data_IF_729334602274
#
_entry.id   IF_729334602274
#
_cell.length_a   1.000
_cell.length_b   1.000
_cell.length_c   1.000
_cell.angle_alpha   90.00
_cell.angle_beta   90.00
_cell.angle_gamma   90.00
#
_symmetry.space_group_name_H-M   'P 1'
#
loop_
_entity.id
_entity.type
_entity.pdbx_description
1 polymer ?
#
# COMPACT_ATOMS: atom_id res chain seq x y z
N UNK A 1 47.25 29.99 0.05
CA UNK A 1 46.66 28.65 1.10
C UNK A 1 45.42 28.99 1.73
N UNK A 2 45.60 29.46 2.18
CA UNK A 2 43.87 29.53 2.86
C UNK A 2 42.85 29.91 2.03
N UNK A 3 43.18 31.19 1.23
CA UNK A 3 42.09 31.03 0.17
C UNK A 3 41.25 29.91 -0.32
N UNK A 4 42.04 28.86 -0.79
CA UNK A 4 41.80 27.42 -1.25
C UNK A 4 41.31 26.73 -0.19
N UNK A 5 41.64 26.93 1.15
CA UNK A 5 40.92 26.53 1.98
C UNK A 5 39.25 27.18 1.96
N UNK A 6 39.32 28.35 2.04
CA UNK A 6 37.78 28.90 2.31
C UNK A 6 37.17 28.66 1.43
N UNK A 7 37.50 28.63 0.34
CA UNK A 7 36.99 28.55 -1.11
C UNK A 7 36.08 26.54 -1.13
N UNK A 8 36.90 25.95 -0.57
CA UNK A 8 36.38 24.50 -0.82
C UNK A 8 35.79 24.45 0.55
N UNK A 9 35.72 24.94 1.78
CA UNK A 9 34.76 25.38 2.76
C UNK A 9 33.40 26.00 2.20
N UNK A 10 33.13 27.40 2.01
CA UNK A 10 32.34 27.70 1.14
C UNK A 10 31.28 26.69 0.20
N UNK A 11 32.08 25.97 -0.54
CA UNK A 11 31.46 25.32 -1.89
C UNK A 11 30.72 24.03 -0.85
N UNK A 12 31.69 23.41 0.08
CA UNK A 12 30.70 22.32 0.97
C UNK A 12 29.52 22.92 1.57
N UNK A 13 29.62 23.91 2.57
CA UNK A 13 28.44 24.50 2.97
C UNK A 13 27.56 24.99 1.73
N UNK A 14 27.53 25.49 0.62
CA UNK A 14 26.40 25.67 0.13
C UNK A 14 25.98 24.09 -0.59
N UNK A 15 27.12 23.45 -1.19
CA UNK A 15 26.14 22.02 -1.44
C UNK A 15 25.33 21.47 -0.28
N UNK A 16 26.03 21.68 1.04
CA UNK A 16 25.04 20.95 2.31
C UNK A 16 23.54 21.76 2.04
N UNK A 17 23.75 22.86 1.83
CA UNK A 17 22.75 23.60 2.79
C UNK A 17 21.41 23.56 1.07
N UNK A 18 22.06 23.04 -0.04
CA UNK A 18 21.57 22.82 -1.23
C UNK A 18 20.83 21.44 -1.00
N UNK A 19 21.84 20.57 -0.38
CA UNK A 19 21.19 19.15 -0.49
C UNK A 19 20.01 19.02 0.96
N UNK A 20 20.33 19.80 2.10
CA UNK A 20 18.74 20.03 2.87
C UNK A 20 17.82 20.38 2.27
N UNK A 21 17.91 21.94 1.48
CA UNK A 21 16.55 22.41 0.88
C UNK A 21 16.11 21.22 -0.36
N UNK A 22 16.79 20.68 -0.95
CA UNK A 22 16.49 19.46 -2.34
C UNK A 22 16.09 18.27 -1.58
N UNK A 23 16.01 17.81 -0.47
CA UNK A 23 16.13 16.84 0.75
C UNK A 23 14.17 16.78 0.50
N UNK A 24 13.59 17.02 0.51
CA UNK A 24 11.64 16.92 0.52
C UNK A 24 11.72 16.76 -1.10
N UNK A 25 12.33 17.41 -2.42
CA UNK A 25 12.30 16.80 -3.57
C UNK A 25 12.76 15.93 -4.65
N UNK A 26 13.87 15.39 -3.84
CA UNK A 26 14.38 14.25 -4.11
C UNK A 26 14.06 12.96 -4.12
N UNK A 27 12.86 12.48 -3.28
CA UNK A 27 12.18 11.56 -3.56
C UNK A 27 10.89 11.76 -4.17
N UNK A 28 10.34 13.00 -4.53
CA UNK A 28 9.49 13.12 -5.74
C UNK A 28 10.40 13.42 -7.33
N UNK A 29 11.33 13.06 -7.52
CA UNK A 29 11.90 13.29 -8.77
C UNK A 29 12.62 12.20 -9.13
N UNK A 30 13.19 11.35 -7.91
CA UNK A 30 13.29 9.85 -8.55
C UNK A 30 11.92 9.03 -8.89
N UNK A 31 10.54 9.32 -8.01
CA UNK A 31 9.56 8.66 -8.45
C UNK A 31 8.90 8.76 -9.94
N UNK A 32 9.29 10.50 -10.38
CA UNK A 32 8.94 10.73 -11.91
C UNK A 32 9.81 9.89 -12.62
N UNK A 33 11.15 9.63 -12.66
CA UNK A 33 12.43 9.43 -12.94
C UNK A 33 11.92 7.36 -13.10
N UNK A 34 11.47 6.98 -12.24
CA UNK A 34 10.78 5.29 -12.24
C UNK A 34 9.90 5.02 -13.00
N UNK A 35 9.08 6.08 -12.98
CA UNK A 35 7.65 6.39 -14.14
C UNK A 35 7.78 6.17 -15.27
N UNK A 36 9.11 7.20 -15.29
CA UNK A 36 9.64 7.36 -17.48
C UNK A 36 10.22 5.71 -17.41
N UNK A 37 11.11 4.93 -16.58
CA UNK A 37 11.78 4.09 -17.19
C UNK A 37 11.43 2.76 -16.80
N UNK A 38 9.74 2.89 -16.59
CA UNK A 38 8.37 1.91 -16.86
C UNK A 38 8.27 1.67 -17.72
N UNK A 39 7.91 2.64 -18.30
CA UNK A 39 7.37 3.45 -19.95
C UNK A 39 7.96 2.89 -20.57
N UNK A 40 8.96 2.01 -21.02
CA UNK A 40 9.67 1.04 -21.79
C UNK A 40 8.87 -0.26 -21.97
N UNK A 41 7.85 -1.07 -21.58
CA UNK A 41 6.96 -1.59 -22.04
C UNK A 41 5.90 -1.33 -23.12
N UNK A 42 5.53 -1.92 -24.21
CA UNK A 42 4.80 -1.81 -25.09
C UNK A 42 3.07 -1.76 -24.60
N UNK A 43 2.76 -0.52 -25.21
CA UNK A 43 1.36 0.00 -25.09
C UNK A 43 -0.15 -1.23 -25.08
N UNK A 44 -0.49 -1.96 -24.50
CA UNK A 44 -1.31 -2.87 -24.99
C UNK A 44 -2.73 -1.47 -24.59
N UNK A 45 -3.36 -1.85 -25.67
CA UNK A 45 -4.50 -0.74 -26.30
C UNK A 45 -5.57 -0.19 -24.64
N UNK A 46 -5.94 0.88 -24.62
CA UNK A 46 -6.65 1.73 -23.97
C UNK A 46 -8.25 1.23 -24.12
N UNK A 47 -8.47 0.19 -23.10
CA UNK A 47 -9.85 0.16 -23.05
C UNK A 47 -10.56 0.90 -22.11
N UNK A 48 -10.96 1.86 -22.38
CA UNK A 48 -12.09 2.88 -21.29
C UNK A 48 -13.01 1.36 -20.47
N UNK A 49 -12.52 0.77 -19.53
CA UNK A 49 -13.66 0.20 -18.91
C UNK A 49 -13.48 0.39 -17.18
N UNK A 50 -14.69 1.61 -16.97
CA UNK A 50 -15.11 1.96 -16.06
C UNK A 50 -15.32 0.77 -15.53
N UNK A 51 -14.06 0.35 -14.18
CA UNK A 51 -14.05 -0.81 -13.35
C UNK A 51 -15.35 -0.37 -12.32
N UNK A 52 -16.85 -1.16 -13.08
CA UNK A 52 -17.88 -1.80 -12.66
C UNK A 52 -17.83 -2.77 -12.11
N UNK A 53 -18.09 -3.32 -11.22
CA UNK A 53 -17.43 -4.84 -10.30
C UNK A 53 -17.17 -6.27 -11.05
N UNK A 54 -15.77 -6.28 -11.30
CA UNK A 54 -15.43 -7.47 -11.87
C UNK A 54 -15.83 -8.64 -10.80
N UNK A 55 -16.55 -9.74 -11.56
CA UNK A 55 -17.01 -10.95 -10.28
C UNK A 55 -17.38 -11.79 -11.43
N UNK A 56 -16.46 -13.25 -11.23
CA UNK A 56 -16.26 -13.91 -10.91
C UNK A 56 -14.89 -14.46 -11.25
N UNK A 57 -14.17 -14.90 -10.29
CA UNK A 57 -13.56 -16.07 -10.64
C UNK A 57 -12.96 -16.83 -9.33
N UNK A 58 -13.82 -17.30 -8.32
CA UNK A 58 -13.60 -18.08 -7.47
C UNK A 58 -14.99 -18.53 -6.80
N UNK A 59 -15.82 -19.48 -7.36
CA UNK A 59 -17.06 -20.03 -7.09
C UNK A 59 -17.41 -20.77 -6.04
N UNK A 60 -16.68 -20.48 -5.23
CA UNK A 60 -17.06 -21.03 -3.72
C UNK A 60 -16.68 -19.95 -2.25
N UNK A 61 -16.12 -18.65 -2.73
CA UNK A 61 -15.66 -18.19 -1.52
C UNK A 61 -17.05 -17.26 -1.01
N UNK A 62 -17.53 -17.02 0.23
CA UNK A 62 -18.57 -16.32 1.01
C UNK A 62 -18.46 -14.99 0.69
N UNK A 63 -19.47 -14.17 0.38
CA UNK A 63 -19.50 -12.81 -0.13
C UNK A 63 -18.61 -11.87 0.98
N UNK A 64 -18.77 -12.04 2.65
CA UNK A 64 -17.93 -11.23 3.21
C UNK A 64 -16.40 -11.31 2.96
N UNK A 65 -16.03 -12.66 2.47
CA UNK A 65 -14.62 -13.29 2.25
C UNK A 65 -14.11 -12.24 0.90
N UNK A 66 -15.09 -11.94 0.07
CA UNK A 66 -14.99 -11.24 -1.09
C UNK A 66 -14.47 -10.21 -0.92
N UNK A 67 -15.48 -9.50 0.17
CA UNK A 67 -15.48 -8.17 0.81
C UNK A 67 -14.58 -7.98 1.41
N UNK A 68 -13.66 -8.59 2.15
CA UNK A 68 -12.52 -8.76 2.95
C UNK A 68 -11.25 -8.24 2.18
N UNK A 69 -11.44 -9.58 0.98
CA UNK A 69 -10.21 -9.34 0.03
C UNK A 69 -9.95 -7.88 -1.02
N UNK A 70 -11.52 -7.28 -1.44
CA UNK A 70 -11.71 -6.44 -1.97
C UNK A 70 -10.90 -4.97 -1.09
N UNK A 71 -11.55 -5.26 0.06
CA UNK A 71 -10.79 -4.12 0.71
C UNK A 71 -9.30 -4.25 1.17
N UNK A 72 -8.71 -5.19 1.29
CA UNK A 72 -7.25 -5.69 0.96
C UNK A 72 -6.75 -5.05 0.04
N UNK A 73 -7.13 -5.45 -1.15
CA UNK A 73 -6.55 -5.15 -2.81
C UNK A 73 -6.76 -3.44 -2.40
N UNK A 74 -7.65 -3.43 -1.86
CA UNK A 74 -7.83 -0.99 -2.30
C UNK A 74 -6.37 -0.72 -1.28
N UNK A 75 -6.84 -1.11 0.30
CA UNK A 75 -5.59 -0.88 0.82
C UNK A 75 -4.44 -0.89 0.65
N UNK A 76 -4.09 -2.49 -0.17
CA UNK A 76 -2.91 -2.90 -0.48
C UNK A 76 -2.24 -1.59 -1.79
N UNK A 77 -3.45 -1.66 -2.70
CA UNK A 77 -2.91 -0.37 -4.07
C UNK A 77 -2.80 1.04 -3.24
N UNK A 78 -3.43 1.33 -2.34
CA UNK A 78 -3.01 2.50 -1.86
C UNK A 78 -1.57 2.93 -0.87
N UNK A 79 -1.35 1.44 -0.57
CA UNK A 79 -0.08 1.06 0.49
C UNK A 79 1.05 1.26 -0.68
N UNK A 80 1.02 0.72 -1.86
CA UNK A 80 2.41 0.53 -2.35
C UNK A 80 2.30 2.06 -3.71
N UNK A 81 1.30 2.77 -3.87
CA UNK A 81 1.03 4.13 -4.21
C UNK A 81 2.07 5.49 -3.28
N UNK A 82 1.81 4.55 -2.12
CA UNK A 82 2.80 5.50 -1.10
C UNK A 82 4.04 5.32 -0.21
N UNK A 83 4.56 3.82 -1.26
CA UNK A 83 5.87 3.74 -0.97
C UNK A 83 5.64 2.46 0.26
N UNK A 84 4.93 2.28 0.95
CA UNK A 84 4.42 1.14 1.94
C UNK A 84 4.87 -0.24 1.37
N UNK A 85 5.81 -0.87 0.99
CA UNK A 85 6.15 -1.70 -0.02
C UNK A 85 6.24 -3.15 0.72
N UNK A 86 6.93 -3.61 1.85
CA UNK A 86 6.86 -4.07 2.98
C UNK A 86 5.10 -4.64 3.68
N UNK A 87 4.77 -3.51 4.06
CA UNK A 87 3.36 -3.74 4.01
C UNK A 87 2.52 -4.62 3.41
N UNK A 88 2.64 -3.58 2.83
CA UNK A 88 1.85 -3.81 1.08
C UNK A 88 2.30 -5.33 0.89
N UNK A 89 3.33 -5.89 0.74
CA UNK A 89 3.43 -7.33 0.62
C UNK A 89 2.76 -8.29 1.47
N UNK A 90 2.97 -7.64 3.17
CA UNK A 90 2.60 -8.75 4.09
C UNK A 90 1.01 -8.98 4.05
N UNK A 91 0.04 -7.65 3.50
CA UNK A 91 -1.03 -7.97 3.53
C UNK A 91 -1.45 -8.53 2.00
N UNK A 92 -0.86 -8.58 0.94
CA UNK A 92 -1.27 -9.33 -0.01
C UNK A 92 -0.85 -11.01 0.56
N UNK A 93 -0.03 -11.47 0.87
CA UNK A 93 0.41 -12.47 1.53
C UNK A 93 -0.43 -13.06 2.25
N UNK A 94 -0.93 -12.64 3.15
CA UNK A 94 -2.51 -12.64 3.94
C UNK A 94 -3.56 -12.64 3.55
N UNK A 95 -3.81 -12.06 2.00
CA UNK A 95 -5.02 -12.06 1.43
C UNK A 95 -5.03 -13.24 0.34
N UNK A 96 -3.80 -13.76 0.18
CA UNK A 96 -3.27 -15.33 -0.69
C UNK A 96 -3.69 -16.19 -0.04
N UNK A 97 -3.56 -16.40 1.57
CA UNK A 97 -3.84 -17.14 2.23
C UNK A 97 -5.06 -17.51 2.37
N UNK A 98 -5.55 -16.60 2.66
CA UNK A 98 -7.44 -16.77 2.45
C UNK A 98 -8.21 -17.00 1.15
N UNK A 99 -7.79 -17.35 0.36
CA UNK A 99 -8.02 -18.64 -0.79
C UNK A 99 -7.42 -19.72 -0.40
N UNK A 100 -6.44 -20.00 0.19
CA UNK A 100 -6.23 -21.25 0.81
C UNK A 100 -6.99 -21.91 1.96
N UNK A 101 -6.66 -21.71 2.65
CA UNK A 101 -7.30 -21.62 4.47
C UNK A 101 -7.80 -19.93 4.69
N UNK A 102 -9.02 -20.18 4.59
CA UNK A 102 -10.34 -19.22 4.86
C UNK A 102 -9.69 -18.82 6.34
N UNK A 103 -9.94 -19.85 7.63
CA UNK A 103 -9.73 -19.03 8.95
C UNK A 103 -7.88 -18.21 8.93
N UNK A 104 -7.39 -19.33 8.50
CA UNK A 104 -5.44 -18.99 8.76
C UNK A 104 -5.50 -17.33 7.83
N UNK A 105 -6.03 -17.39 7.02
CA UNK A 105 -5.82 -16.02 6.37
C UNK A 105 -6.89 -15.02 6.69
N UNK A 106 -8.04 -15.41 7.27
CA UNK A 106 -8.55 -14.37 8.44
C UNK A 106 -7.95 -13.42 9.43
N UNK A 107 -6.98 -14.61 10.19
CA UNK A 107 -6.23 -14.88 10.92
C UNK A 107 -4.68 -13.65 10.68
N UNK A 108 -4.01 -14.03 9.70
CA UNK A 108 -3.27 -13.41 8.84
C UNK A 108 -3.63 -11.96 8.74
N UNK A 109 -5.27 -11.40 8.38
CA UNK A 109 -4.88 -10.30 8.25
C UNK A 109 -5.20 -9.37 9.17
N UNK A 110 -5.77 -9.97 10.41
CA UNK A 110 -6.05 -9.38 11.56
C UNK A 110 -4.67 -9.31 11.78
N UNK A 111 -3.56 -10.29 11.86
CA UNK A 111 -2.18 -9.98 11.94
C UNK A 111 -1.70 -8.40 11.76
N UNK A 112 -2.07 -8.30 10.18
CA UNK A 112 -1.26 -7.55 10.07
C UNK A 112 -2.33 -6.10 9.71
N UNK A 113 -3.23 -5.57 9.70
CA UNK A 113 -4.30 -4.78 10.68
C UNK A 113 -3.89 -3.91 12.06
N UNK A 114 -3.20 -4.88 12.77
CA UNK A 114 -2.08 -4.21 13.97
C UNK A 114 -1.14 -2.83 13.78
N UNK A 115 -0.05 -3.42 12.05
CA UNK A 115 0.66 -3.32 11.86
C UNK A 115 0.63 -1.67 10.94
N UNK A 116 -0.70 -2.28 9.94
CA UNK A 116 -1.57 -0.67 9.39
C UNK A 116 -2.13 0.34 10.33
N UNK A 117 -1.98 0.28 11.86
CA UNK A 117 -2.46 1.21 12.51
C UNK A 117 -1.24 2.32 12.80
N UNK A 118 -0.27 1.89 13.22
CA UNK A 118 0.94 2.12 13.10
C UNK A 118 1.69 3.51 11.72
N UNK A 119 1.15 2.88 10.75
CA UNK A 119 1.72 3.83 9.80
C UNK A 119 0.89 5.11 9.25
N UNK A 120 1.39 6.13 9.21
CA UNK A 120 0.97 7.47 8.90
C UNK A 120 1.48 8.04 7.53
N UNK A 121 0.59 8.51 6.60
CA UNK A 121 1.05 8.69 4.93
C UNK A 121 1.07 10.24 5.57
N UNK A 122 2.51 10.38 4.69
CA UNK A 122 2.87 12.14 5.07
C UNK A 122 1.53 12.81 4.31
N UNK A 123 0.69 12.89 3.57
CA UNK A 123 -0.19 13.44 2.63
C UNK A 123 -1.72 13.06 3.51
N UNK A 124 -2.33 14.42 3.91
CA UNK A 124 -3.30 14.30 4.65
C UNK A 124 -4.66 13.73 4.08
N UNK A 125 -4.82 13.80 2.72
CA UNK A 125 -5.82 13.38 1.75
C UNK A 125 -5.29 11.92 1.88
N UNK A 126 -4.49 11.76 1.60
CA UNK A 126 -4.41 10.16 1.49
C UNK A 126 -4.24 9.47 2.91
N UNK A 127 -3.85 9.98 3.78
CA UNK A 127 -4.04 9.94 5.40
C UNK A 127 -5.78 9.33 5.48
N UNK A 128 -6.81 10.34 5.27
CA UNK A 128 -8.10 10.36 5.06
C UNK A 128 -8.20 8.69 4.94
N UNK A 129 -7.82 8.69 3.35
CA UNK A 129 -8.08 7.87 2.57
C UNK A 129 -8.07 6.24 2.90
N UNK A 130 -6.67 6.01 3.70
CA UNK A 130 -5.86 5.09 4.04
C UNK A 130 -6.71 4.39 5.68
N UNK A 131 -6.99 5.62 6.18
CA UNK A 131 -7.62 5.00 7.27
C UNK A 131 -9.19 4.39 7.48
N UNK A 132 -10.23 5.21 6.40
CA UNK A 132 -11.38 4.46 5.89
C UNK A 132 -10.94 3.00 5.42
N UNK A 133 -10.56 3.20 4.70
CA UNK A 133 -9.99 1.72 4.27
C UNK A 133 -9.52 0.57 4.82
N UNK A 134 -8.64 0.83 5.99
CA UNK A 134 -7.98 0.18 7.16
C UNK A 134 -9.18 -0.18 7.73
N UNK A 135 -10.27 0.75 7.92
CA UNK A 135 -11.70 0.27 8.97
C UNK A 135 -12.03 -0.87 8.33
N UNK A 136 -13.07 -0.32 6.85
CA UNK A 136 -13.42 -1.26 6.01
C UNK A 136 -12.91 -2.47 5.86
N UNK A 137 -11.29 -2.78 6.26
CA UNK A 137 -11.39 -4.08 5.56
C UNK A 137 -10.62 -4.39 7.52
N UNK A 138 -10.91 -3.88 8.25
CA UNK A 138 -10.93 -4.46 9.81
C UNK A 138 -12.70 -4.49 10.26
N UNK A 139 -13.65 -3.76 9.42
CA UNK A 139 -15.10 -4.29 9.69
C UNK A 139 -14.92 -6.25 8.85
N UNK A 140 -14.59 -6.19 7.29
CA UNK A 140 -14.96 -7.32 6.79
C UNK A 140 -14.27 -8.53 7.33
N UNK A 141 -12.96 -8.20 7.83
CA UNK A 141 -12.71 -9.43 8.47
C UNK A 141 -13.15 -10.05 9.67
N UNK A 142 -13.44 -8.82 10.42
CA UNK A 142 -14.41 -9.03 12.05
C UNK A 142 -15.83 -9.61 11.80
N UNK A 143 -16.77 -9.43 10.61
CA UNK A 143 -17.52 -9.86 10.29
C UNK A 143 -17.33 -11.18 9.51
N UNK A 144 -16.41 -11.70 8.78
CA UNK A 144 -15.83 -12.77 8.65
C UNK A 144 -15.55 -14.39 9.74
N UNK A 145 -15.09 -13.22 10.46
CA UNK A 145 -14.53 -14.38 11.61
C UNK A 145 -15.38 -14.39 12.43
N UNK A 146 -16.43 -14.04 12.79
CA UNK A 146 -17.47 -13.95 13.67
C UNK A 146 -18.46 -15.13 12.66
N UNK A 147 -18.65 -15.07 11.60
CA UNK A 147 -19.22 -15.57 10.71
C UNK A 147 -18.67 -17.58 10.88
N UNK A 148 -17.54 -17.51 11.10
CA UNK A 148 -16.49 -18.86 10.69
C UNK A 148 -16.72 -19.22 12.55
N UNK A 149 -16.60 -18.40 13.31
CA UNK A 149 -16.79 -18.95 14.82
C UNK A 149 -18.47 -19.28 15.21
N UNK A 150 -19.41 -18.85 14.66
CA UNK A 150 -20.82 -19.08 14.42
C UNK A 150 -21.01 -20.25 13.78
N UNK A 151 -20.57 -20.87 12.97
CA UNK A 151 -20.36 -22.14 11.87
C UNK A 151 -19.39 -23.77 12.72
N UNK A 152 -18.31 -22.84 13.31
CA UNK A 152 -17.62 -23.90 13.94
C UNK A 152 -18.38 -24.14 15.28
N UNK A 153 -18.96 -23.54 15.64
CA UNK A 153 -19.71 -24.23 16.93
C UNK A 153 -21.48 -24.19 17.08
N UNK A 154 -21.60 -24.27 15.95
CA UNK A 154 -23.51 -24.44 15.33
C UNK A 154 -23.61 -26.17 14.95
#
# INVERSE_FOLDING_TARGET
MLELVVGAVAVLLALTGAAIIAWPALPRAWRALRVLTRRRRPPARPSTQVSAPSQPAHPDLHPTTVKALTAAARTYSLLRANGEDRVAGELRMAARRVRTDEAQGLLALAGVLRGLREISLGDGEAEGRYRRLVEELKQAVKDRSEQLELLHFG
#
